data_IF_488064598938
#
_entry.id   IF_488064598938
#
_cell.length_a   1.000
_cell.length_b   1.000
_cell.length_c   1.000
_cell.angle_alpha   90.00
_cell.angle_beta   90.00
_cell.angle_gamma   90.00
#
_symmetry.space_group_name_H-M   'P 1'
#
loop_
_entity.id
_entity.type
_entity.pdbx_description
1 polymer ?
#
# COMPACT_ATOMS: atom_id res chain seq x y z
N UNK A 1 30.65 -46.23 -30.68
CA UNK A 1 30.60 -44.77 -30.77
C UNK A 1 29.60 -44.22 -31.50
N UNK A 2 28.74 -43.60 -30.71
CA UNK A 2 28.09 -42.80 -31.06
C UNK A 2 26.72 -42.55 -30.03
N UNK A 3 27.37 -40.82 -29.32
CA UNK A 3 26.82 -40.31 -28.44
C UNK A 3 25.56 -39.27 -28.71
N UNK A 4 25.11 -39.06 -27.89
CA UNK A 4 24.02 -37.35 -28.95
C UNK A 4 22.94 -37.67 -28.83
N UNK A 5 21.55 -37.10 -28.44
CA UNK A 5 21.54 -36.35 -27.13
C UNK A 5 19.69 -36.93 -27.05
N UNK A 6 19.54 -36.31 -25.70
CA UNK A 6 18.28 -36.78 -25.20
C UNK A 6 17.88 -35.04 -25.01
N UNK A 7 17.13 -34.19 -25.57
CA UNK A 7 16.44 -32.90 -25.29
C UNK A 7 15.44 -33.03 -24.13
N UNK A 8 15.76 -32.63 -23.03
CA UNK A 8 15.10 -32.32 -21.68
C UNK A 8 14.77 -31.35 -22.42
N UNK A 9 13.07 -30.31 -22.60
CA UNK A 9 13.02 -29.13 -22.59
C UNK A 9 12.01 -28.92 -20.84
N UNK A 10 12.90 -28.69 -19.99
CA UNK A 10 12.35 -27.97 -19.51
C UNK A 10 11.22 -26.57 -19.55
N UNK A 11 9.98 -27.16 -19.71
CA UNK A 11 8.99 -25.85 -19.68
C UNK A 11 8.84 -25.62 -17.87
N UNK A 12 9.74 -24.52 -17.91
CA UNK A 12 9.35 -23.91 -16.53
C UNK A 12 7.84 -22.90 -17.08
N UNK A 13 6.81 -23.63 -16.76
CA UNK A 13 5.50 -23.32 -16.53
C UNK A 13 5.55 -22.61 -14.98
N UNK A 14 5.71 -21.03 -15.08
CA UNK A 14 5.45 -20.27 -14.16
C UNK A 14 4.37 -20.56 -13.61
N UNK A 15 3.82 -21.21 -12.61
CA UNK A 15 2.83 -20.65 -11.80
C UNK A 15 2.42 -19.38 -11.60
N UNK A 16 1.18 -18.88 -12.53
CA UNK A 16 0.73 -17.80 -12.51
C UNK A 16 -0.28 -17.83 -11.43
N UNK A 17 0.10 -17.55 -10.50
CA UNK A 17 -0.98 -17.42 -9.21
C UNK A 17 -2.48 -16.51 -9.11
N UNK A 18 -3.00 -16.26 -9.15
CA UNK A 18 -3.58 -15.04 -9.28
C UNK A 18 -3.58 -14.33 -8.61
N UNK A 19 -3.07 -13.27 -8.56
CA UNK A 19 -2.76 -11.76 -7.80
C UNK A 19 -4.40 -11.48 -7.82
N UNK A 20 -4.68 -11.73 -7.35
CA UNK A 20 -5.99 -10.46 -6.31
C UNK A 20 -5.52 -9.56 -6.61
N UNK A 21 -6.01 -8.37 -6.76
CA UNK A 21 -6.09 -6.79 -6.95
C UNK A 21 -5.76 -6.52 -4.85
N UNK A 22 -4.54 -6.90 -4.67
CA UNK A 22 -3.84 -6.67 -3.62
C UNK A 22 -3.33 -4.96 -3.95
N UNK A 23 -3.37 -4.04 -2.71
CA UNK A 23 -2.64 -3.01 -3.44
C UNK A 23 -1.12 -2.68 -3.41
N UNK A 24 0.32 -2.37 -3.18
CA UNK A 24 1.42 -2.66 -3.33
C UNK A 24 1.10 -4.49 -3.36
N UNK A 25 1.77 -4.85 -3.74
CA UNK A 25 1.88 -6.38 -3.71
C UNK A 25 2.15 -7.06 -1.90
N UNK A 26 1.37 -8.25 -1.44
CA UNK A 26 1.98 -8.57 -0.29
C UNK A 26 3.49 -8.04 -0.19
N UNK A 27 4.02 -8.55 -1.08
CA UNK A 27 5.54 -8.61 -1.11
C UNK A 27 5.74 -6.94 -0.92
N UNK A 28 6.03 -6.24 -1.54
CA UNK A 28 5.63 -4.56 -1.59
C UNK A 28 5.72 -4.01 -0.40
N UNK A 29 4.00 -4.70 0.33
CA UNK A 29 4.42 -3.80 1.74
C UNK A 29 5.01 -4.43 2.88
N UNK A 30 5.27 -5.33 2.50
CA UNK A 30 6.68 -6.13 3.66
C UNK A 30 7.75 -5.66 3.95
N UNK A 31 7.79 -5.78 2.16
CA UNK A 31 9.28 -4.84 2.00
C UNK A 31 9.20 -3.77 3.00
N UNK A 32 8.34 -2.47 2.16
CA UNK A 32 8.52 -1.49 3.05
C UNK A 32 8.39 -1.21 4.14
N UNK A 33 7.67 -1.86 5.17
CA UNK A 33 7.57 -2.04 6.36
C UNK A 33 8.53 -2.53 6.73
N UNK A 34 9.63 -3.42 6.23
CA UNK A 34 10.81 -3.67 6.57
C UNK A 34 11.85 -3.02 6.33
N UNK A 35 11.85 -1.96 5.63
CA UNK A 35 12.77 -1.21 5.62
C UNK A 35 12.83 0.01 6.32
N UNK A 36 11.87 0.46 6.84
CA UNK A 36 11.46 1.10 7.85
C UNK A 36 11.78 0.99 9.42
N UNK A 37 11.15 -0.71 9.27
CA UNK A 37 11.64 -1.53 10.44
C UNK A 37 13.56 -1.19 10.59
N UNK A 38 13.84 -1.73 10.16
CA UNK A 38 15.54 -1.51 10.15
C UNK A 38 16.27 -0.02 10.65
N UNK A 39 15.34 1.33 10.33
CA UNK A 39 16.14 2.25 10.74
C UNK A 39 15.59 2.43 11.78
N UNK A 40 15.14 1.65 12.70
CA UNK A 40 14.68 1.71 14.23
C UNK A 40 15.35 1.34 15.22
N UNK A 41 15.47 1.69 16.18
CA UNK A 41 16.77 1.42 17.67
C UNK A 41 16.06 0.12 17.77
N UNK A 42 16.65 -0.77 18.30
CA UNK A 42 16.65 -2.00 18.75
C UNK A 42 15.44 -2.36 20.06
N UNK A 43 15.48 -1.15 20.68
CA UNK A 43 13.79 -0.96 21.43
C UNK A 43 12.86 -1.06 20.39
N UNK A 44 13.17 0.25 20.06
CA UNK A 44 11.61 0.89 19.22
C UNK A 44 10.99 -1.01 18.55
N UNK A 45 11.92 -1.62 17.86
CA UNK A 45 11.97 -2.58 17.22
C UNK A 45 11.18 -3.63 17.71
N UNK A 46 11.41 -3.85 18.80
CA UNK A 46 11.23 -4.66 20.29
C UNK A 46 9.51 -4.74 20.68
N UNK A 47 9.24 -3.14 20.82
CA UNK A 47 7.80 -2.68 21.11
C UNK A 47 7.09 -3.03 19.92
N UNK A 48 7.23 -2.51 18.56
CA UNK A 48 6.39 -2.91 17.83
C UNK A 48 6.16 -4.18 17.21
N UNK A 49 7.42 -5.16 17.57
CA UNK A 49 7.03 -6.50 17.29
C UNK A 49 5.98 -6.94 18.37
N UNK A 50 6.37 -6.55 19.39
CA UNK A 50 5.73 -7.17 20.25
C UNK A 50 4.09 -7.01 19.88
N UNK A 51 3.76 -5.91 19.73
CA UNK A 51 2.29 -5.89 19.57
C UNK A 51 2.01 -6.56 17.88
N UNK A 52 2.66 -6.51 17.23
CA UNK A 52 2.21 -7.26 15.51
C UNK A 52 2.29 -8.65 16.26
N UNK A 53 2.73 -8.87 17.10
CA UNK A 53 2.95 -10.29 17.15
C UNK A 53 1.50 -10.91 18.13
N UNK A 54 1.35 -9.89 18.70
CA UNK A 54 0.07 -10.21 19.71
C UNK A 54 -1.12 -10.21 18.44
N UNK A 55 -1.41 -8.96 17.62
CA UNK A 55 -2.05 -9.27 16.59
C UNK A 55 -1.71 -10.80 15.80
N UNK A 56 -0.80 -11.06 15.34
CA UNK A 56 -0.44 -12.54 14.71
C UNK A 56 -1.09 -13.45 15.31
N UNK A 57 -0.77 -13.64 16.46
CA UNK A 57 -1.51 -14.79 17.66
C UNK A 57 -2.57 -14.75 17.72
N UNK A 58 -3.29 -13.35 17.81
CA UNK A 58 -4.46 -13.87 17.59
C UNK A 58 -5.01 -14.32 16.41
N UNK A 59 -4.62 -14.22 15.47
CA UNK A 59 -4.70 -14.48 14.08
C UNK A 59 -4.90 -16.24 13.56
N UNK A 60 -5.98 -16.79 13.73
CA UNK A 60 -6.18 -18.36 13.23
C UNK A 60 -5.26 -18.62 11.92
N UNK A 61 -5.69 -17.99 10.60
CA UNK A 61 -5.43 -17.83 9.38
C UNK A 61 -4.11 -17.74 9.25
N UNK A 62 -3.75 -18.77 9.08
CA UNK A 62 -1.69 -18.51 8.49
C UNK A 62 -1.25 -18.56 7.21
N UNK A 63 -2.26 -18.92 6.53
CA UNK A 63 -1.43 -19.19 5.28
C UNK A 63 -0.83 -17.83 4.41
N UNK A 64 -1.52 -16.49 4.55
CA UNK A 64 -1.06 -15.32 4.28
C UNK A 64 0.35 -15.20 4.84
N UNK A 65 0.59 -15.27 5.61
CA UNK A 65 1.89 -15.20 6.42
C UNK A 65 3.10 -16.56 5.75
N UNK A 66 2.98 -17.36 5.42
CA UNK A 66 4.11 -18.64 4.90
C UNK A 66 4.61 -17.21 4.09
N UNK A 67 4.32 -16.84 2.93
CA UNK A 67 5.33 -16.44 1.98
C UNK A 67 6.38 -14.99 2.29
N UNK A 68 5.74 -14.82 3.67
CA UNK A 68 6.64 -13.38 4.40
C UNK A 68 7.55 -14.08 5.43
N UNK A 69 8.04 -15.15 5.42
CA UNK A 69 8.44 -15.51 6.63
C UNK A 69 10.32 -14.76 7.37
N UNK A 70 10.27 -14.41 6.08
CA UNK A 70 11.45 -13.76 5.96
C UNK A 70 11.58 -11.87 6.69
N UNK A 71 10.61 -12.37 7.12
CA UNK A 71 10.08 -10.66 7.62
C UNK A 71 9.37 -10.45 8.87
N UNK A 72 10.00 -9.28 9.59
CA UNK A 72 9.81 -9.04 10.92
C UNK A 72 8.14 -9.11 10.89
N UNK A 73 7.68 -9.42 12.62
CA UNK A 73 6.57 -9.73 13.04
C UNK A 73 5.64 -8.72 12.55
N UNK A 74 6.13 -7.33 12.36
CA UNK A 74 5.88 -6.28 12.27
C UNK A 74 5.37 -5.87 10.59
N UNK A 75 6.13 -6.24 9.97
CA UNK A 75 6.65 -6.43 8.02
C UNK A 75 5.30 -7.32 7.71
N UNK A 76 5.34 -8.86 8.57
CA UNK A 76 4.36 -9.44 8.56
C UNK A 76 2.77 -8.63 8.49
N UNK A 77 2.54 -8.05 9.89
CA UNK A 77 1.48 -7.44 9.83
C UNK A 77 0.88 -6.13 9.05
N UNK A 78 2.26 -5.69 8.57
CA UNK A 78 1.67 -4.86 7.83
C UNK A 78 0.94 -5.31 6.16
N UNK A 79 0.91 -6.52 5.95
CA UNK A 79 0.16 -7.08 4.89
C UNK A 79 -1.14 -7.32 5.05
N UNK A 80 -1.52 -7.65 6.79
CA UNK A 80 -2.99 -8.06 6.86
C UNK A 80 -4.11 -7.38 6.71
N UNK A 81 -4.03 -5.59 6.50
CA UNK A 81 -5.39 -5.17 6.38
C UNK A 81 -6.11 -5.46 5.22
N UNK A 82 -5.10 -5.73 3.86
CA UNK A 82 -5.64 -6.20 2.60
C UNK A 82 -6.43 -7.71 2.41
N UNK A 83 -6.26 -8.51 3.95
CA UNK A 83 -6.93 -9.52 3.93
C UNK A 83 -8.12 -9.69 4.75
N UNK A 84 -8.42 -8.45 5.27
CA UNK A 84 -9.45 -8.21 6.79
C UNK A 84 -10.07 -7.11 5.70
N UNK A 85 -10.11 -6.26 4.66
CA UNK A 85 -10.56 -5.03 4.23
C UNK A 85 -11.95 -4.98 4.21
N UNK A 86 -13.00 -6.97 3.91
CA UNK A 86 -14.36 -6.81 3.98
C UNK A 86 -14.82 -6.63 5.18
N UNK A 87 -14.13 -6.77 6.54
CA UNK A 87 -14.57 -7.06 7.75
C UNK A 87 -14.87 -5.51 8.50
N UNK A 88 -16.18 -5.49 9.28
CA UNK A 88 -16.56 -4.50 9.67
C UNK A 88 -15.70 -3.81 10.68
N UNK A 89 -15.62 -2.68 10.86
CA UNK A 89 -13.92 -2.54 12.29
C UNK A 89 -14.29 -2.65 13.18
N UNK A 90 -15.41 -2.39 13.94
CA UNK A 90 -16.14 -3.40 15.25
C UNK A 90 -15.68 -4.61 15.41
N UNK A 91 -15.92 -5.33 13.85
CA UNK A 91 -15.67 -7.02 14.45
C UNK A 91 -14.54 -7.42 13.99
N UNK A 92 -13.72 -6.18 13.63
CA UNK A 92 -11.81 -6.47 13.69
C UNK A 92 -11.45 -6.67 14.80
N UNK A 93 -11.65 -5.29 15.82
CA UNK A 93 -11.28 -5.26 16.95
C UNK A 93 -11.93 -6.22 18.15
N UNK A 94 -13.05 -6.30 18.13
CA UNK A 94 -13.78 -7.65 18.89
C UNK A 94 -13.47 -8.51 18.53
N UNK A 95 -12.80 -9.16 17.66
CA UNK A 95 -12.16 -10.55 17.07
C UNK A 95 -10.73 -10.95 17.50
N UNK A 96 -10.04 -9.75 16.91
CA UNK A 96 -8.33 -9.68 16.69
C UNK A 96 -7.32 -9.08 18.29
N UNK A 97 -8.07 -7.90 18.41
CA UNK A 97 -8.31 -7.16 19.53
C UNK A 97 -8.60 -7.41 21.03
N UNK A 98 -9.63 -8.05 21.02
CA UNK A 98 -11.01 -8.20 22.16
C UNK A 98 -11.19 -7.22 22.86
N UNK A 99 -11.47 -6.09 21.86
CA UNK A 99 -11.94 -4.56 22.78
C UNK A 99 -12.67 -4.14 21.55
N UNK A 100 -12.99 -2.60 22.20
CA UNK A 100 -13.94 -1.63 20.84
C UNK A 100 -12.77 -0.76 20.08
N UNK A 101 -13.64 -0.31 19.27
CA UNK A 101 -12.47 0.49 18.84
C UNK A 101 -12.21 1.61 19.55
N UNK A 102 -10.99 2.36 19.38
CA UNK A 102 -10.78 3.38 20.14
C UNK A 102 -11.64 4.78 19.68
N UNK A 103 -11.72 5.73 20.17
CA UNK A 103 -12.52 6.82 20.35
C UNK A 103 -12.37 7.38 18.91
N UNK A 104 -10.93 8.16 18.42
CA UNK A 104 -10.93 8.50 17.30
C UNK A 104 -11.31 7.27 15.78
N UNK A 105 -11.46 6.11 16.27
CA UNK A 105 -12.08 5.29 15.07
C UNK A 105 -13.38 5.41 15.02
N UNK A 106 -14.18 6.07 16.40
CA UNK A 106 -15.78 5.42 15.97
C UNK A 106 -16.39 6.06 15.02
N UNK A 107 -16.25 7.24 14.00
CA UNK A 107 -16.38 7.37 12.91
C UNK A 107 -16.42 6.27 11.86
N UNK A 108 -15.72 5.07 12.47
CA UNK A 108 -15.61 4.22 11.17
C UNK A 108 -16.46 2.71 11.76
N UNK A 109 -16.45 3.14 12.57
CA UNK A 109 -16.53 1.40 13.67
C UNK A 109 -17.66 0.64 13.15
N UNK A 110 -18.74 1.13 12.16
CA UNK A 110 -19.72 0.53 11.09
C UNK A 110 -19.47 0.24 9.97
N UNK A 111 -18.20 0.36 9.60
CA UNK A 111 -18.15 0.29 8.18
C UNK A 111 -16.72 -0.57 8.27
N UNK A 112 -16.68 -1.21 7.27
CA UNK A 112 -15.41 -2.05 6.48
C UNK A 112 -14.66 -1.18 5.90
N UNK A 113 -13.08 -1.37 6.08
CA UNK A 113 -12.12 -0.53 5.74
C UNK A 113 -11.72 -0.24 4.27
N UNK A 114 -12.24 -1.05 3.14
CA UNK A 114 -12.01 -1.27 1.67
C UNK A 114 -11.57 0.49 1.27
N UNK A 115 -12.27 1.50 1.61
CA UNK A 115 -11.75 2.35 1.27
C UNK A 115 -10.87 3.20 1.83
N UNK A 116 -10.39 2.95 3.05
CA UNK A 116 -9.51 3.34 3.47
C UNK A 116 -7.65 3.06 2.79
N UNK A 117 -7.77 1.85 1.81
CA UNK A 117 -6.56 1.84 0.90
C UNK A 117 -6.31 2.65 0.32
N UNK A 118 -6.86 3.81 -0.35
CA UNK A 118 -6.83 4.89 -1.54
C UNK A 118 -7.67 6.41 -1.67
N UNK A 119 -7.30 7.01 -1.95
CA UNK A 119 -8.22 8.32 -1.94
C UNK A 119 -7.96 8.83 -3.72
N UNK A 120 -9.10 8.69 -4.43
CA UNK A 120 -9.23 9.36 -5.79
C UNK A 120 -9.37 10.57 -5.61
N UNK A 121 -8.45 11.38 -5.79
CA UNK A 121 -8.40 13.02 -5.64
C UNK A 121 -8.30 13.53 -6.92
N UNK A 122 -7.61 12.93 -8.13
CA UNK A 122 -6.93 14.01 -9.08
C UNK A 122 -7.39 13.19 -10.28
N UNK A 123 -7.84 13.64 -11.70
CA UNK A 123 -7.86 13.01 -12.63
C UNK A 123 -7.41 13.74 -13.95
N UNK A 124 -6.75 12.54 -14.78
CA UNK A 124 -5.94 12.53 -15.77
C UNK A 124 -7.38 11.68 -16.88
N UNK A 125 -6.88 12.61 -18.06
CA UNK A 125 -7.63 11.66 -19.45
C UNK A 125 -6.95 10.40 -20.16
N UNK A 126 -7.65 9.64 -20.97
CA UNK A 126 -6.67 8.50 -21.43
C UNK A 126 -5.60 8.15 -21.93
N UNK A 127 -5.41 9.38 -22.98
CA UNK A 127 -4.51 9.83 -23.44
C UNK A 127 -3.41 10.87 -22.46
N UNK A 128 -3.23 10.59 -21.27
CA UNK A 128 -2.19 11.26 -20.44
C UNK A 128 -2.47 12.85 -20.33
N UNK A 129 -3.24 13.60 -20.34
CA UNK A 129 -3.29 14.67 -19.98
C UNK A 129 -3.99 15.24 -18.73
N UNK A 130 -3.22 15.91 -18.25
CA UNK A 130 -3.86 16.21 -17.08
C UNK A 130 -5.31 16.71 -16.95
N UNK A 131 -6.55 16.34 -16.40
CA UNK A 131 -7.32 17.25 -16.41
C UNK A 131 -7.55 17.74 -15.59
N UNK A 132 -7.59 19.42 -15.54
CA UNK A 132 -7.62 20.46 -14.48
C UNK A 132 -8.85 20.41 -14.53
N UNK A 133 -9.26 20.83 -12.78
CA UNK A 133 -10.60 21.26 -12.99
C UNK A 133 -10.88 22.46 -12.97
N UNK A 134 -10.87 23.37 -13.30
CA UNK A 134 -10.78 24.43 -14.25
C UNK A 134 -10.77 24.82 -15.57
N UNK A 135 -10.52 23.91 -16.09
CA UNK A 135 -9.56 24.12 -17.70
C UNK A 135 -9.31 22.98 -18.59
N UNK A 136 -10.36 21.81 -18.19
CA UNK A 136 -10.12 20.53 -18.70
C UNK A 136 -11.21 20.64 -19.60
N UNK A 137 -11.00 19.97 -21.02
CA UNK A 137 -11.86 20.24 -22.46
C UNK A 137 -13.52 19.69 -22.03
N UNK A 138 -13.91 19.69 -20.59
CA UNK A 138 -15.06 18.97 -20.51
C UNK A 138 -15.27 19.32 -19.62
N UNK A 139 -15.41 20.92 -19.34
CA UNK A 139 -16.57 21.22 -17.90
C UNK A 139 -17.87 20.26 -17.56
N UNK A 140 -18.12 19.11 -18.53
CA UNK A 140 -19.07 18.39 -18.17
C UNK A 140 -18.76 16.94 -16.99
N UNK A 141 -17.54 16.46 -16.90
CA UNK A 141 -17.86 15.39 -15.85
C UNK A 141 -17.37 16.03 -14.05
N UNK A 142 -18.44 16.18 -13.98
CA UNK A 142 -18.72 15.97 -11.98
C UNK A 142 -17.82 14.62 -11.83
N UNK A 143 -17.00 14.93 -10.49
CA UNK A 143 -16.24 13.72 -10.16
C UNK A 143 -16.16 14.09 -8.50
N UNK A 144 -16.53 12.98 -8.28
CA UNK A 144 -16.91 13.14 -6.40
C UNK A 144 -15.30 12.42 -5.88
N UNK A 145 -15.02 12.86 -5.27
CA UNK A 145 -13.61 12.10 -4.27
C UNK A 145 -14.00 10.94 -3.33
N UNK A 146 -13.25 9.98 -4.12
CA UNK A 146 -13.54 8.75 -3.41
C UNK A 146 -12.70 8.32 -2.65
N UNK A 147 -12.42 7.73 -1.61
CA UNK A 147 -11.69 6.96 -0.64
C UNK A 147 -11.67 7.56 0.70
N UNK A 148 -10.85 7.26 1.47
CA UNK A 148 -10.60 8.00 2.89
C UNK A 148 -9.17 7.84 3.23
N UNK A 149 -8.28 7.29 2.64
CA UNK A 149 -6.59 7.06 3.09
C UNK A 149 -6.31 8.28 4.06
N UNK A 150 -6.82 9.32 3.42
CA UNK A 150 -6.18 10.87 4.03
C UNK A 150 -7.24 11.19 5.67
N UNK A 151 -7.99 10.68 5.50
CA UNK A 151 -8.92 11.19 6.85
C UNK A 151 -8.53 9.47 7.79
N UNK A 152 -8.73 8.29 7.66
CA UNK A 152 -8.00 6.86 7.78
C UNK A 152 -7.11 7.00 8.78
N UNK A 153 -5.81 7.37 7.74
CA UNK A 153 -4.14 7.12 8.32
C UNK A 153 -3.88 7.92 9.53
N UNK A 154 -4.56 9.48 9.56
CA UNK A 154 -4.41 10.33 11.07
C UNK A 154 -5.21 9.66 12.10
N UNK A 155 -6.09 9.62 11.80
CA UNK A 155 -7.06 8.59 12.77
C UNK A 155 -6.73 7.65 13.53
N UNK A 156 -5.92 6.55 12.30
CA UNK A 156 -5.43 5.90 13.09
C UNK A 156 -4.27 5.91 14.06
N UNK A 157 -3.54 6.84 13.46
CA UNK A 157 -2.41 7.55 14.47
C UNK A 157 -2.82 7.81 15.79
N UNK A 158 -3.70 9.13 15.87
CA UNK A 158 -4.88 9.08 17.03
C UNK A 158 -5.24 8.02 17.60
N UNK A 159 -5.99 7.30 17.26
CA UNK A 159 -6.55 6.19 17.80
C UNK A 159 -4.93 5.56 18.32
N UNK A 160 -3.92 4.90 17.87
CA UNK A 160 -3.00 4.35 18.82
C UNK A 160 -2.63 4.73 19.92
N UNK A 161 -2.83 6.09 20.04
CA UNK A 161 -2.45 6.89 21.40
C UNK A 161 -3.43 6.58 22.21
N UNK A 162 -4.25 6.58 22.41
CA UNK A 162 -5.63 5.86 23.14
C UNK A 162 -5.60 4.36 23.29
N UNK A 163 -4.71 3.77 23.04
CA UNK A 163 -5.09 2.00 22.91
C UNK A 163 -3.91 1.48 24.11
N UNK A 164 -4.05 0.49 24.67
CA UNK A 164 -3.57 0.47 25.96
C UNK A 164 -3.38 -1.32 26.12
N UNK A 165 -3.38 -2.34 25.26
CA UNK A 165 -3.43 -3.47 24.99
C UNK A 165 -2.38 -3.51 24.23
N UNK A 166 -1.79 -4.79 23.69
CA UNK A 166 -0.54 -4.98 22.73
C UNK A 166 -1.82 -5.13 21.35
N UNK A 167 -2.60 -6.30 21.87
CA UNK A 167 -3.31 -6.88 20.70
C UNK A 167 -4.07 -5.24 19.78
N UNK A 168 -4.85 -4.25 20.32
CA UNK A 168 -5.32 -3.16 19.69
C UNK A 168 -4.15 -2.34 19.34
N UNK A 169 -3.33 -2.12 19.68
CA UNK A 169 -2.04 -1.32 19.57
C UNK A 169 -1.51 -2.48 18.53
N UNK A 170 -1.70 -3.30 18.00
CA UNK A 170 -1.05 -4.26 16.68
C UNK A 170 -2.13 -4.20 15.56
N UNK A 171 -3.36 -4.22 15.99
CA UNK A 171 -4.49 -4.39 14.89
C UNK A 171 -4.24 -2.86 14.34
N UNK A 172 -3.86 -1.83 14.96
CA UNK A 172 -4.31 -0.17 14.49
C UNK A 172 -2.03 0.17 13.89
N UNK A 173 -1.33 -0.51 14.28
CA UNK A 173 -0.12 -0.50 13.82
C UNK A 173 -0.02 -1.60 12.35
N UNK A 174 -0.82 -2.36 12.06
CA UNK A 174 -0.93 -3.04 11.18
C UNK A 174 -1.56 -2.02 10.09
N UNK A 175 -2.61 -1.11 10.17
CA UNK A 175 -3.10 -0.66 9.27
C UNK A 175 -2.22 0.59 8.96
N UNK A 176 -1.44 1.18 10.07
CA UNK A 176 -0.28 2.09 9.48
C UNK A 176 0.75 1.74 9.19
N UNK A 177 0.95 1.10 9.06
CA UNK A 177 2.33 0.65 7.98
C UNK A 177 1.27 0.11 6.32
N UNK A 178 0.93 -0.41 6.60
CA UNK A 178 -0.14 -0.79 5.55
C UNK A 178 -0.75 0.83 4.38
N UNK A 179 -1.04 1.49 5.39
CA UNK A 179 -2.07 2.73 4.68
C UNK A 179 -0.50 3.42 3.98
N UNK A 180 0.37 3.90 5.14
CA UNK A 180 1.26 3.88 5.05
C UNK A 180 2.04 4.08 3.30
N UNK A 181 2.27 2.84 3.24
CA UNK A 181 2.67 1.99 2.06
C UNK A 181 2.07 2.71 0.82
N UNK A 182 0.18 2.50 1.11
CA UNK A 182 -0.77 3.10 0.21
C UNK A 182 -0.45 4.30 -0.07
N UNK A 183 -0.28 5.09 0.45
CA UNK A 183 -0.44 6.55 0.02
C UNK A 183 0.67 7.05 -0.75
N UNK A 184 2.06 6.25 -0.85
CA UNK A 184 3.17 6.42 -1.90
C UNK A 184 2.77 5.31 -3.14
N UNK A 185 1.66 4.95 -2.69
CA UNK A 185 1.06 4.02 -4.10
C UNK A 185 0.83 4.94 -5.72
N UNK A 186 1.23 5.64 -6.40
CA UNK A 186 0.77 6.34 -7.37
C UNK A 186 -0.94 6.03 -7.72
N UNK A 187 -1.35 5.13 -7.84
CA UNK A 187 -2.16 5.04 -8.73
C UNK A 187 -3.32 4.67 -7.30
N UNK A 188 -3.21 4.85 -6.00
CA UNK A 188 -3.92 4.67 -4.99
C UNK A 188 -4.42 5.91 -4.73
N UNK A 189 -3.49 7.12 -5.09
CA UNK A 189 -4.23 8.77 -4.73
C UNK A 189 -4.61 9.43 -6.52
N UNK A 190 -4.68 8.49 -6.90
CA UNK A 190 -5.01 8.97 -8.82
C UNK A 190 -6.03 8.39 -9.58
N UNK A 191 -6.97 8.15 -10.43
CA UNK A 191 -7.67 8.19 -11.10
C UNK A 191 -7.35 8.75 -12.74
N UNK A 192 -7.95 7.54 -13.62
CA UNK A 192 -8.10 7.99 -14.74
C UNK A 192 -9.45 8.03 -14.84
N UNK A 193 -10.24 9.35 -15.81
CA UNK A 193 -11.45 9.08 -16.60
C UNK A 193 -11.46 9.10 -17.94
N UNK A 194 -12.45 8.05 -18.41
CA UNK A 194 -12.26 7.77 -20.25
C UNK A 194 -13.88 9.15 -20.86
N UNK A 195 -13.83 9.63 -21.92
CA UNK A 195 -13.95 9.85 -22.22
C UNK A 195 -15.95 10.70 -21.93
N UNK A 196 -16.24 9.65 -21.45
CA UNK A 196 -17.56 9.08 -20.68
C UNK A 196 -17.94 9.44 -19.33
N UNK A 197 -16.62 10.11 -18.79
CA UNK A 197 -16.65 10.48 -17.72
C UNK A 197 -16.41 9.16 -16.39
N UNK A 198 -16.59 8.27 -16.96
CA UNK A 198 -16.24 6.92 -16.08
C UNK A 198 -14.99 6.77 -15.72
N UNK A 199 -14.68 6.83 -14.21
CA UNK A 199 -13.17 6.72 -13.76
C UNK A 199 -12.98 5.12 -13.52
N UNK A 200 -11.74 4.50 -14.08
CA UNK A 200 -10.69 3.58 -14.08
C UNK A 200 -10.36 3.05 -12.68
N UNK A 201 -10.92 4.01 -11.55
CA UNK A 201 -10.85 3.02 -9.83
C UNK A 201 -9.48 3.46 -9.93
N UNK A 202 -8.50 4.03 -10.23
CA UNK A 202 -6.97 3.88 -10.15
C UNK A 202 -5.97 3.22 -11.41
N UNK A 203 -6.53 3.04 -12.54
CA UNK A 203 -6.36 1.93 -13.36
C UNK A 203 -7.20 0.40 -12.92
N UNK A 204 -7.51 -0.01 -12.55
CA UNK A 204 -8.29 -1.09 -12.26
C UNK A 204 -9.04 -1.01 -13.52
N UNK A 205 -9.65 -0.30 -14.19
CA UNK A 205 -10.49 0.02 -15.60
C UNK A 205 -9.31 0.11 -16.68
N UNK A 206 -8.44 0.30 -16.40
CA UNK A 206 -7.36 0.58 -17.83
C UNK A 206 -6.64 -0.98 -18.12
N UNK A 207 -7.18 -1.30 -18.88
CA UNK A 207 -6.56 -2.60 -18.96
C UNK A 207 -5.20 -2.87 -20.08
N UNK A 208 -4.42 -3.54 -19.68
CA UNK A 208 -2.80 -3.39 -20.56
C UNK A 208 -2.99 -5.16 -21.30
N UNK A 209 -3.28 -5.99 -20.98
CA UNK A 209 -3.28 -7.13 -21.54
C UNK A 209 -5.02 -7.89 -21.44
N UNK A 210 -5.35 -8.38 -22.36
CA UNK A 210 -6.97 -9.01 -22.52
C UNK A 210 -6.45 -10.45 -22.19
N UNK A 211 -7.30 -10.92 -21.05
CA UNK A 211 -7.76 -12.42 -20.91
C UNK A 211 -8.61 -13.28 -21.14
N UNK A 212 -8.75 -14.56 -21.17
CA UNK A 212 -10.44 -14.89 -21.69
C UNK A 212 -11.55 -14.61 -21.18
N UNK A 213 -12.07 -14.04 -20.51
CA UNK A 213 -13.34 -13.75 -19.57
C UNK A 213 -12.98 -11.97 -18.69
N UNK A 214 -11.91 -11.56 -18.87
CA UNK A 214 -11.70 -10.22 -17.65
C UNK A 214 -9.99 -9.64 -18.52
N UNK A 215 -9.74 -8.48 -17.94
CA UNK A 215 -8.62 -7.95 -18.08
C UNK A 215 -7.79 -9.07 -17.50
N UNK A 216 -6.43 -9.42 -18.00
CA UNK A 216 -5.00 -10.78 -17.40
C UNK A 216 -4.98 -9.26 -16.63
N UNK A 217 -4.34 -8.37 -17.14
CA UNK A 217 -3.34 -6.95 -16.36
C UNK A 217 -3.85 -5.92 -16.53
N UNK A 218 -4.26 -5.02 -15.43
CA UNK A 218 -4.49 -3.88 -15.58
C UNK A 218 -3.67 -3.10 -15.18
N UNK A 219 -3.63 -1.68 -15.24
CA UNK A 219 -2.90 -0.73 -14.98
C UNK A 219 -2.65 -0.91 -13.16
N UNK A 220 -3.53 -0.80 -12.48
CA UNK A 220 -2.85 -0.71 -11.04
C UNK A 220 -2.29 -2.03 -10.40
N UNK A 221 -2.82 -3.30 -11.05
CA UNK A 221 -1.84 -4.53 -10.75
C UNK A 221 -0.79 -4.42 -10.94
N UNK A 222 -0.35 -4.04 -12.33
CA UNK A 222 1.33 -4.17 -12.71
C UNK A 222 2.11 -2.88 -12.09
N UNK A 223 1.61 -1.79 -11.54
CA UNK A 223 1.95 -1.07 -10.55
C UNK A 223 2.09 -1.64 -9.10
N UNK A 224 1.22 -2.05 -8.51
CA UNK A 224 1.14 -2.81 -7.56
C UNK A 224 2.36 -3.99 -6.91
N UNK A 225 2.42 -4.93 -8.40
CA UNK A 225 3.67 -5.69 -8.61
C UNK A 225 5.17 -5.09 -8.34
N UNK A 226 5.47 -3.52 -8.68
CA UNK A 226 6.37 -3.03 -8.41
C UNK A 226 7.57 -3.09 -9.29
N UNK A 227 7.23 -3.33 -10.63
CA UNK A 227 8.27 -3.79 -11.50
C UNK A 227 9.47 -4.16 -11.14
N UNK A 228 9.15 -5.35 -10.41
CA UNK A 228 10.84 -6.31 -9.60
C UNK A 228 11.44 -5.51 -8.38
N UNK A 229 11.24 -4.44 -8.37
CA UNK A 229 11.73 -3.57 -7.33
C UNK A 229 11.48 -4.56 -5.84
N UNK A 230 10.75 -4.92 -5.44
CA UNK A 230 10.47 -5.88 -4.47
C UNK A 230 11.06 -6.97 -3.90
N UNK A 231 12.35 -7.69 -5.11
CA UNK A 231 12.73 -8.38 -5.31
C UNK A 231 14.11 -8.57 -4.05
N UNK A 232 14.48 -7.05 -4.66
CA UNK A 232 15.74 -6.56 -3.53
C UNK A 232 14.94 -5.87 -2.31
N UNK A 233 15.90 -5.84 -1.08
CA UNK A 233 15.81 -4.97 0.23
C UNK A 233 15.80 -3.68 -1.24
N UNK A 234 14.81 -2.77 0.03
CA UNK A 234 14.72 -1.35 -0.56
C UNK A 234 15.93 -0.43 0.56
N UNK A 235 16.17 0.55 -0.28
CA UNK A 235 17.35 1.50 0.15
C UNK A 235 16.62 2.39 0.18
N UNK A 236 16.70 2.66 1.67
CA UNK A 236 15.79 3.89 1.88
C UNK A 236 17.21 4.52 3.04
N UNK A 237 17.01 6.15 2.93
CA UNK A 237 18.01 6.88 3.70
C UNK A 237 17.71 7.08 5.00
N UNK A 238 18.76 6.85 5.98
CA UNK A 238 18.59 6.88 7.92
C UNK A 238 17.62 7.69 7.91
N UNK A 239 16.80 7.98 9.40
CA UNK A 239 15.87 8.44 9.87
C UNK A 239 16.59 9.70 9.95
N UNK A 240 16.64 10.80 9.66
CA UNK A 240 17.46 11.89 9.71
C UNK A 240 16.31 13.23 8.75
N UNK A 241 16.52 14.12 9.57
CA UNK A 241 15.93 15.39 8.85
C UNK A 241 14.55 15.89 10.14
N UNK A 242 13.68 16.48 9.54
CA UNK A 242 12.28 17.19 10.28
C UNK A 242 11.46 16.10 9.60
N UNK A 243 11.38 15.12 11.01
CA UNK A 243 10.07 14.53 11.27
C UNK A 243 8.83 14.78 10.81
N UNK A 244 8.21 15.99 11.17
CA UNK A 244 7.30 16.43 10.92
C UNK A 244 6.48 16.63 9.66
N UNK A 245 7.68 17.06 8.90
CA UNK A 245 7.54 17.19 7.80
C UNK A 245 7.07 16.11 6.94
N UNK A 246 8.05 14.95 7.38
CA UNK A 246 8.17 13.71 6.70
C UNK A 246 6.66 12.88 7.03
N UNK A 247 5.92 13.50 7.83
CA UNK A 247 4.36 13.19 8.75
C UNK A 247 3.63 13.53 7.91
N UNK A 248 3.96 15.00 6.56
CA UNK A 248 2.67 15.44 5.76
C UNK A 248 2.83 14.84 4.35
N UNK A 249 1.14 13.97 4.45
CA UNK A 249 0.54 13.56 4.01
C UNK A 249 -0.16 14.10 2.61
N UNK A 250 -0.15 15.44 2.72
CA UNK A 250 -0.94 15.87 1.64
C UNK A 250 0.27 16.16 0.63
N UNK A 251 1.24 16.27 0.93
CA UNK A 251 2.63 16.78 0.01
C UNK A 251 2.72 15.37 -0.41
N UNK A 252 2.88 14.17 -0.02
CA UNK A 252 3.06 12.83 -1.00
C UNK A 252 1.53 12.59 -2.28
N UNK A 253 0.60 12.86 -1.87
CA UNK A 253 -0.11 13.02 -2.83
C UNK A 253 -0.13 14.01 -3.70
N UNK A 254 0.49 14.77 -3.55
CA UNK A 254 0.63 15.83 -4.16
C UNK A 254 1.79 16.11 -5.59
N UNK A 255 2.71 15.31 -5.26
CA UNK A 255 4.16 14.13 -5.70
C UNK A 255 3.52 12.99 -6.50
N UNK A 256 3.32 12.01 -6.42
CA UNK A 256 2.22 11.05 -7.05
C UNK A 256 1.68 11.39 -8.43
N UNK A 257 0.78 12.62 -7.99
CA UNK A 257 0.32 13.43 -9.59
C UNK A 257 1.11 14.36 -10.19
N UNK A 258 2.55 14.59 -10.11
CA UNK A 258 3.41 14.45 -11.09
C UNK A 258 3.97 13.04 -12.15
N UNK A 259 3.62 12.04 -11.55
CA UNK A 259 3.85 10.97 -11.91
C UNK A 259 2.68 10.13 -13.24
N UNK A 260 1.56 11.04 -12.68
CA UNK A 260 0.57 10.42 -13.53
C UNK A 260 0.74 10.83 -14.83
N UNK A 261 1.47 11.65 -16.27
CA UNK A 261 1.18 11.56 -16.89
C UNK A 261 2.01 10.38 -17.54
N UNK A 262 3.00 10.09 -16.97
CA UNK A 262 4.37 8.73 -17.64
C UNK A 262 3.22 7.43 -17.12
N UNK A 263 2.77 7.43 -16.04
CA UNK A 263 1.87 6.44 -15.83
C UNK A 263 1.02 5.75 -16.69
N UNK A 264 -0.24 6.61 -17.40
CA UNK A 264 -0.87 6.76 -18.62
C UNK A 264 -0.42 6.74 -19.62
N UNK A 265 1.07 6.85 -19.56
CA UNK A 265 1.75 6.82 -21.11
C UNK A 265 1.40 5.96 -22.32
N UNK A 266 1.44 4.51 -21.19
CA UNK A 266 1.55 3.09 -21.63
C UNK A 266 0.13 2.77 -22.25
N UNK A 267 -0.29 2.41 -23.28
CA UNK A 267 -1.18 2.53 -24.50
C UNK A 267 -2.21 1.30 -23.75
N UNK A 268 -3.18 1.43 -23.35
CA UNK A 268 -4.96 0.37 -23.65
C UNK A 268 -4.27 -0.71 -24.27
N UNK A 269 -4.86 -2.33 -23.93
CA UNK A 269 -5.06 -3.23 -24.55
C UNK A 269 -3.44 -3.61 -25.29
N UNK A 270 -2.28 -3.37 -24.77
CA UNK A 270 -1.03 -3.68 -25.07
C UNK A 270 0.15 -3.97 -23.86
N UNK A 271 0.29 -4.49 -23.69
CA UNK A 271 1.82 -4.89 -22.78
C UNK A 271 2.79 -3.75 -22.90
N UNK A 272 2.84 -3.22 -21.39
CA UNK A 272 4.25 -2.11 -21.09
C UNK A 272 5.54 -2.67 -21.87
N UNK A 273 6.06 -1.50 -23.02
CA UNK A 273 7.36 -1.82 -23.48
C UNK A 273 8.52 -1.72 -22.12
N UNK A 274 10.13 -2.06 -22.64
CA UNK A 274 10.91 -2.47 -21.85
C UNK A 274 11.09 -0.90 -21.25
N UNK A 275 11.17 0.17 -21.77
CA UNK A 275 11.32 1.94 -21.32
C UNK A 275 10.81 2.09 -20.22
N UNK A 276 8.96 2.19 -20.68
CA UNK A 276 8.02 2.20 -19.38
C UNK A 276 8.27 1.35 -18.24
N UNK A 277 8.64 -0.08 -18.61
CA UNK A 277 9.00 -0.95 -17.39
C UNK A 277 10.63 -0.55 -15.96
N UNK A 278 11.06 -0.09 -16.95
CA UNK A 278 12.67 0.81 -16.73
C UNK A 278 12.00 1.78 -15.65
N UNK A 279 11.20 2.71 -16.12
CA UNK A 279 11.17 4.18 -15.59
C UNK A 279 10.20 3.73 -14.89
N UNK A 280 9.03 2.89 -14.73
CA UNK A 280 8.14 2.50 -13.93
C UNK A 280 8.84 1.77 -12.55
N UNK A 281 9.97 0.86 -12.93
CA UNK A 281 10.83 0.66 -11.58
C UNK A 281 11.40 1.44 -11.14
N UNK A 282 12.01 2.67 -11.41
CA UNK A 282 12.83 4.02 -10.96
C UNK A 282 11.93 4.78 -10.05
N UNK A 283 10.42 4.91 -10.46
CA UNK A 283 9.59 5.57 -10.17
C UNK A 283 9.51 4.56 -8.77
N UNK A 284 8.97 3.53 -8.71
CA UNK A 284 8.75 2.47 -7.47
C UNK A 284 9.45 2.71 -6.49
N UNK A 285 11.13 2.70 -7.25
CA UNK A 285 12.14 2.37 -6.02
C UNK A 285 12.16 4.07 -5.04
N UNK A 286 11.82 5.20 -6.13
CA UNK A 286 11.68 6.31 -5.06
C UNK A 286 10.20 6.69 -4.03
N UNK A 287 9.64 5.88 -4.64
CA UNK A 287 8.44 5.88 -3.86
C UNK A 287 8.40 5.07 -2.87
N UNK A 288 8.46 3.92 -2.68
CA UNK A 288 8.91 2.92 -1.96
C UNK A 288 9.68 2.80 -1.04
N UNK A 289 10.88 3.83 -1.24
CA UNK A 289 12.60 4.49 -0.21
C UNK A 289 11.67 5.90 0.43
N UNK A 290 11.10 6.43 -0.20
CA UNK A 290 10.25 7.79 0.99
C UNK A 290 9.14 7.13 1.56
N UNK A 291 8.53 6.06 1.29
CA UNK A 291 7.43 5.53 2.01
C UNK A 291 8.20 5.19 3.45
N UNK A 292 9.04 4.36 3.20
CA UNK A 292 9.94 3.53 4.13
C UNK A 292 10.61 4.55 5.27
N UNK A 293 11.13 5.30 4.67
CA UNK A 293 11.64 6.68 5.42
C UNK A 293 10.56 7.39 6.05
N UNK A 294 9.18 7.86 5.89
CA UNK A 294 8.20 8.43 6.41
C UNK A 294 7.48 7.65 7.40
N UNK A 295 7.27 6.51 7.03
CA UNK A 295 6.79 5.11 7.64
C UNK A 295 7.89 5.08 9.38
N UNK A 296 9.33 4.97 8.92
CA UNK A 296 10.28 5.13 10.14
C UNK A 296 9.90 6.11 10.99
N UNK A 297 9.84 7.27 10.48
CA UNK A 297 9.79 8.75 10.67
C UNK A 297 8.87 9.07 11.90
N UNK A 298 7.00 8.15 11.56
CA UNK A 298 6.13 8.27 12.21
C UNK A 298 6.15 7.15 13.41
N UNK A 299 6.94 5.87 13.17
CA UNK A 299 7.25 5.37 14.06
C UNK A 299 7.89 6.04 15.40
N UNK A 300 8.92 6.27 14.82
CA UNK A 300 9.70 6.54 15.77
C UNK A 300 9.13 8.00 16.61
N UNK A 301 8.17 8.90 16.37
CA UNK A 301 7.18 9.37 16.80
C UNK A 301 6.20 9.03 17.98
N UNK A 302 5.53 7.99 17.24
CA UNK A 302 4.65 7.16 17.98
C UNK A 302 4.96 6.95 18.79
N UNK A 303 6.71 5.86 19.00
CA UNK A 303 7.25 5.55 20.11
C UNK A 303 7.59 6.78 21.16
N UNK A 304 8.24 7.56 20.64
CA UNK A 304 8.63 8.81 21.72
C UNK A 304 7.41 9.29 22.27
N UNK A 305 6.05 9.45 21.90
CA UNK A 305 4.69 9.90 22.36
C UNK A 305 4.39 9.15 23.42
N UNK A 306 4.12 7.61 23.14
CA UNK A 306 3.90 6.27 24.13
C UNK A 306 4.74 6.38 25.52
N UNK A 307 6.10 6.43 25.14
CA UNK A 307 6.95 6.28 26.37
C UNK A 307 7.08 7.78 27.02
N UNK A 308 6.72 8.93 26.53
CA UNK A 308 6.40 10.18 27.36
C UNK A 308 5.02 9.91 28.40
N UNK A 309 3.93 9.67 28.00
CA UNK A 309 2.58 9.47 28.12
C UNK A 309 2.71 8.39 29.32
N UNK A 310 3.59 7.37 29.67
CA UNK A 310 3.89 5.95 30.46
C UNK A 310 4.69 6.41 31.73
N UNK A 311 5.49 8.05 31.04
CA UNK A 311 6.20 9.02 32.31
C UNK A 311 5.29 9.70 33.13
N UNK A 312 4.35 9.93 32.58
CA UNK A 312 3.74 11.04 32.88
C UNK A 312 2.39 10.73 34.28
#
# INVERSE_FOLDING_TARGET
MLYHWLWFILLLGGLLLPLQGLAWSAQGHAAIAEAAFAQLSPEQQRYFDKQAQALITNERAKKWRKSLAQYSAFSQAAVWPDTRRDMVLNTVFSRFAKTTVAPALEPFASANTKQWHYVNAQYWDTVGLKLLPAASVHGRCKVERTGQLDVALPALIEAYSQLKTPAAEGVVLAFIGHLMADAYQPLHTLAGLDAQCHSDAGGNGYCLSAGKRRCALNLHRLWDAGFEVFQQPIKSEPLGGDLLKLSDFNAVFSASAQEAAFIYSTPQSRPPNKAYTQQGAVIVARQSAAAAQALAALLHTIYTQKQRANNE
#
